data_IF_354076624606
#
_entry.id   IF_354076624606
#
_cell.length_a   1.000
_cell.length_b   1.000
_cell.length_c   1.000
_cell.angle_alpha   90.00
_cell.angle_beta   90.00
_cell.angle_gamma   90.00
#
_symmetry.space_group_name_H-M   'P 1'
#
loop_
_entity.id
_entity.type
_entity.pdbx_description
1 polymer ?
#
# COMPACT_ATOMS: atom_id res chain seq x y z
N UNK A 1 -8.40 -2.28 21.33
CA UNK A 1 -7.53 -2.17 20.30
C UNK A 1 -7.66 -1.25 18.88
N UNK A 2 -7.45 -1.24 18.01
CA UNK A 2 -7.69 -0.92 16.26
C UNK A 2 -6.23 -2.02 15.91
N UNK A 3 -6.74 -2.55 15.26
CA UNK A 3 -5.83 -3.45 14.48
C UNK A 3 -5.17 -3.23 13.50
N UNK A 4 -4.00 -3.18 13.30
CA UNK A 4 -3.05 -2.59 12.49
C UNK A 4 -2.55 -3.43 11.69
N UNK A 5 -3.14 -4.88 11.55
CA UNK A 5 -2.74 -6.15 10.97
C UNK A 5 -2.71 -6.42 9.29
N UNK A 6 -3.33 -5.26 8.64
CA UNK A 6 -3.78 -5.19 7.45
C UNK A 6 -3.03 -4.24 6.28
N UNK A 7 -2.36 -2.98 7.69
CA UNK A 7 -1.28 -2.43 7.03
C UNK A 7 -0.07 -3.16 7.42
N UNK A 8 0.59 -3.74 8.00
CA UNK A 8 1.68 -4.51 8.50
C UNK A 8 1.70 -5.86 7.28
N UNK A 9 0.60 -6.47 6.79
CA UNK A 9 0.71 -6.90 5.81
C UNK A 9 0.73 -6.54 4.44
N UNK A 10 0.00 -5.71 4.06
CA UNK A 10 0.74 -4.56 2.94
C UNK A 10 2.05 -4.00 3.01
N UNK A 11 2.31 -3.81 4.06
CA UNK A 11 3.74 -2.96 4.03
C UNK A 11 4.97 -4.32 4.04
N UNK A 12 4.24 -5.35 4.90
CA UNK A 12 5.13 -6.27 4.73
C UNK A 12 5.12 -7.19 3.15
N UNK A 13 3.94 -7.11 2.08
CA UNK A 13 3.82 -7.67 1.01
C UNK A 13 4.77 -6.30 0.12
N UNK A 14 4.84 -5.57 0.08
CA UNK A 14 5.60 -4.51 -0.47
C UNK A 14 7.17 -4.89 0.04
N UNK A 15 7.65 -5.06 1.44
CA UNK A 15 9.09 -5.15 1.31
C UNK A 15 9.35 -5.89 0.56
N UNK A 16 9.20 -7.72 0.99
CA UNK A 16 8.92 -8.87 0.51
C UNK A 16 9.06 -8.84 -0.99
N UNK A 17 8.12 -8.09 -1.85
CA UNK A 17 8.27 -7.90 -3.39
C UNK A 17 10.10 -7.49 -3.71
N UNK A 18 9.79 -6.53 -2.75
CA UNK A 18 10.87 -5.65 -2.99
C UNK A 18 12.65 -6.29 -2.72
N UNK A 19 12.70 -7.02 -2.18
CA UNK A 19 13.53 -7.71 -1.30
C UNK A 19 14.02 -8.81 -1.92
N UNK A 20 12.84 -9.34 -2.75
CA UNK A 20 13.00 -10.45 -4.16
C UNK A 20 13.36 -9.73 -5.33
N UNK A 21 12.69 -8.60 -5.34
CA UNK A 21 13.42 -8.48 -6.86
C UNK A 21 14.56 -8.38 -7.39
N UNK A 22 15.45 -8.63 -8.25
CA UNK A 22 17.24 -8.52 -8.99
C UNK A 22 17.29 -7.09 -9.07
N UNK A 23 16.24 -6.27 -9.91
CA UNK A 23 16.19 -4.84 -10.22
C UNK A 23 16.67 -4.25 -9.54
N UNK A 24 16.62 -4.63 -8.19
CA UNK A 24 16.80 -3.40 -6.90
C UNK A 24 18.12 -3.88 -6.41
N UNK A 25 18.92 -2.55 -6.51
CA UNK A 25 20.28 -2.53 -5.97
C UNK A 25 20.12 -2.41 -4.16
N UNK A 26 20.54 -2.64 -3.36
CA UNK A 26 20.78 -2.50 -1.57
C UNK A 26 20.52 -1.06 -1.18
N UNK A 27 21.11 0.01 -2.18
CA UNK A 27 20.40 0.99 -1.69
C UNK A 27 18.82 1.71 -2.20
N UNK A 28 18.50 1.10 -3.28
CA UNK A 28 16.70 1.39 -3.37
C UNK A 28 16.13 0.34 -2.71
N UNK A 29 16.29 -0.59 -2.42
CA UNK A 29 15.99 -1.91 -1.27
C UNK A 29 15.96 -0.97 0.12
N UNK A 30 16.81 -0.77 0.58
CA UNK A 30 17.01 0.31 2.01
C UNK A 30 16.02 1.07 2.42
N UNK A 31 15.99 2.15 0.94
CA UNK A 31 14.81 3.57 0.86
C UNK A 31 13.60 3.39 1.26
N UNK A 32 13.32 2.12 0.30
CA UNK A 32 12.11 1.55 -0.04
C UNK A 32 11.78 0.69 1.59
N UNK A 33 12.46 0.28 2.32
CA UNK A 33 12.23 -0.28 3.59
C UNK A 33 12.17 0.97 5.09
N UNK A 34 12.74 2.18 4.23
CA UNK A 34 12.49 3.05 5.65
C UNK A 34 11.47 4.02 5.02
N UNK A 35 11.04 4.32 3.80
CA UNK A 35 9.81 4.74 3.21
C UNK A 35 8.71 4.28 3.61
N UNK A 36 8.50 2.57 3.69
CA UNK A 36 7.48 2.50 4.69
C UNK A 36 7.01 2.00 5.67
N UNK A 37 8.28 1.99 6.32
CA UNK A 37 8.64 1.79 8.05
C UNK A 37 7.81 3.37 8.47
N UNK A 38 8.28 4.18 7.85
CA UNK A 38 8.21 5.70 8.15
C UNK A 38 7.00 6.39 7.82
N UNK A 39 6.24 5.67 6.47
CA UNK A 39 4.55 5.75 6.65
C UNK A 39 3.74 4.84 8.00
N UNK A 40 4.21 3.53 7.70
CA UNK A 40 3.07 3.20 8.88
C UNK A 40 3.58 3.57 9.85
N UNK A 41 4.54 4.00 10.72
CA UNK A 41 4.47 5.15 11.63
C UNK A 41 3.86 6.07 11.70
N UNK A 42 3.76 7.00 10.62
CA UNK A 42 3.27 8.08 10.17
C UNK A 42 1.36 7.95 10.32
N UNK A 43 1.42 6.73 9.84
CA UNK A 43 -0.38 6.32 9.80
C UNK A 43 -0.71 6.24 11.26
N UNK A 44 -0.18 5.32 12.02
CA UNK A 44 -0.11 4.37 13.46
C UNK A 44 -0.40 5.95 14.11
N UNK A 45 0.33 7.16 14.17
CA UNK A 45 0.45 8.18 14.87
C UNK A 45 -0.62 8.89 14.87
N UNK A 46 -1.15 9.54 13.75
CA UNK A 46 -2.26 10.29 13.11
C UNK A 46 -3.56 9.81 13.45
N UNK A 47 -3.69 8.25 12.87
CA UNK A 47 -4.54 7.63 13.35
C UNK A 47 -5.36 7.81 14.86
N UNK A 48 -4.44 6.99 15.49
CA UNK A 48 -4.39 7.09 16.82
C UNK A 48 -4.74 8.29 17.78
N UNK A 49 -4.05 9.75 17.26
CA UNK A 49 -4.61 10.93 17.70
C UNK A 49 -5.71 11.17 17.39
N UNK A 50 -6.57 10.77 16.25
CA UNK A 50 -7.61 11.40 15.32
C UNK A 50 -8.83 10.44 16.58
N UNK A 51 -8.64 9.14 16.86
CA UNK A 51 -9.42 8.43 17.61
C UNK A 51 -9.13 8.86 19.00
N UNK A 52 -8.46 9.46 19.52
CA UNK A 52 -8.28 9.91 21.09
C UNK A 52 -8.82 10.75 21.09
N UNK A 53 -8.89 12.13 19.62
CA UNK A 53 -9.37 13.36 19.73
C UNK A 53 -10.91 12.85 19.72
N UNK A 54 -11.60 12.00 19.80
CA UNK A 54 -13.09 11.80 19.21
C UNK A 54 -13.81 10.72 20.13
N UNK A 55 -12.83 10.18 21.52
CA UNK A 55 -12.98 8.79 21.83
C UNK A 55 -14.11 9.10 22.51
N UNK A 56 -14.53 10.06 23.35
CA UNK A 56 -15.57 10.25 24.50
C UNK A 56 -16.82 10.33 23.65
N UNK A 57 -16.94 11.07 22.27
CA UNK A 57 -18.10 11.93 21.99
C UNK A 57 -18.94 10.87 21.13
N UNK A 58 -20.48 10.62 21.78
CA UNK A 58 -21.08 9.51 21.05
C UNK A 58 -22.66 10.43 20.70
N UNK A 59 -23.01 10.50 19.45
CA UNK A 59 -22.47 9.32 18.14
C UNK A 59 -21.59 9.91 17.88
N UNK A 60 -20.38 9.59 16.84
CA UNK A 60 -18.97 9.86 16.27
C UNK A 60 -19.25 10.75 15.69
N UNK A 61 -18.99 11.84 15.75
CA UNK A 61 -19.03 13.35 15.00
C UNK A 61 -18.88 12.91 13.06
N UNK A 62 -19.45 13.51 12.27
CA UNK A 62 -19.29 13.97 10.94
C UNK A 62 -18.00 14.35 10.48
N UNK A 63 -17.30 14.96 11.72
CA UNK A 63 -15.69 15.31 11.47
C UNK A 63 -14.67 14.67 11.63
N UNK A 64 -15.48 13.45 12.84
CA UNK A 64 -14.31 12.39 12.51
C UNK A 64 -14.47 11.78 10.99
N UNK A 65 -15.42 11.41 10.62
CA UNK A 65 -15.54 10.71 9.15
C UNK A 65 -14.37 11.04 8.21
N UNK A 66 -14.70 12.34 8.35
CA UNK A 66 -13.95 13.39 7.35
C UNK A 66 -12.79 13.53 7.18
N UNK A 67 -12.05 13.87 8.53
CA UNK A 67 -10.80 13.69 8.89
C UNK A 67 -10.15 12.65 8.79
N UNK A 68 -10.74 11.51 8.99
CA UNK A 68 -10.28 10.06 8.69
C UNK A 68 -10.52 9.18 7.62
N UNK A 69 -11.23 9.30 6.73
CA UNK A 69 -11.77 9.39 5.44
C UNK A 69 -10.86 9.84 4.74
N UNK A 70 -10.51 10.59 4.99
CA UNK A 70 -9.45 12.05 4.12
C UNK A 70 -7.87 11.49 4.27
N UNK A 71 -7.52 11.52 5.81
CA UNK A 71 -6.24 10.53 6.31
C UNK A 71 -5.70 9.33 5.58
N UNK A 72 -6.96 8.01 5.22
CA UNK A 72 -6.55 7.10 4.87
C UNK A 72 -6.53 7.40 3.70
N UNK A 73 -7.42 7.63 2.70
CA UNK A 73 -7.27 7.97 1.33
C UNK A 73 -6.27 8.44 0.81
N UNK A 74 -5.38 9.64 1.51
CA UNK A 74 -4.12 10.36 1.97
C UNK A 74 -2.69 9.30 1.72
N UNK A 75 -3.30 7.84 2.79
CA UNK A 75 -1.84 7.14 3.13
C UNK A 75 -1.73 6.02 2.01
N UNK A 76 -3.43 5.53 2.16
CA UNK A 76 -3.52 4.83 0.89
C UNK A 76 -2.63 4.91 -0.76
N UNK A 77 -3.15 6.21 -0.73
CA UNK A 77 -2.21 6.39 -2.43
C UNK A 77 -0.63 6.73 -1.83
N UNK A 78 -0.48 7.01 -0.89
CA UNK A 78 1.07 6.78 -0.41
C UNK A 78 1.29 5.59 -0.43
N UNK A 79 0.92 4.64 -0.29
CA UNK A 79 1.02 3.49 -0.18
C UNK A 79 1.03 2.45 -1.38
N UNK A 80 0.22 2.52 -1.93
CA UNK A 80 -0.32 2.04 -3.73
C UNK A 80 0.29 2.32 -4.65
N UNK A 81 0.36 3.51 -5.03
CA UNK A 81 1.13 4.24 -5.92
C UNK A 81 2.14 4.06 -6.48
N UNK A 82 3.09 4.25 -5.30
CA UNK A 82 5.15 3.78 -4.80
C UNK A 82 5.27 2.55 -5.52
N UNK A 83 4.74 1.36 -4.84
CA UNK A 83 3.99 0.53 -5.39
C UNK A 83 3.70 -0.16 -6.60
N UNK A 84 2.94 0.55 -6.93
CA UNK A 84 2.33 0.39 -8.81
C UNK A 84 3.68 0.47 -9.56
N UNK A 85 3.92 1.60 -9.20
CA UNK A 85 5.81 2.37 -9.98
C UNK A 85 6.46 1.23 -10.07
N UNK A 86 6.69 0.44 -8.77
CA UNK A 86 7.95 -0.16 -8.57
C UNK A 86 7.31 -1.45 -9.21
N UNK A 87 6.42 -2.08 -9.37
CA UNK A 87 5.93 -3.54 -10.27
C UNK A 87 5.90 -2.99 -11.77
N UNK A 88 5.56 -1.97 -12.01
CA UNK A 88 5.52 -1.66 -13.14
C UNK A 88 7.19 -1.78 -13.85
N UNK A 89 8.15 -1.08 -13.06
CA UNK A 89 9.42 -1.10 -13.42
C UNK A 89 9.93 -2.53 -13.16
N UNK A 90 9.49 -3.79 -12.38
CA UNK A 90 9.67 -4.99 -12.31
C UNK A 90 9.20 -5.71 -13.69
N UNK A 91 8.15 -5.57 -14.23
CA UNK A 91 7.16 -6.17 -15.22
C UNK A 91 7.70 -5.77 -16.65
N UNK A 92 8.48 -4.61 -16.63
CA UNK A 92 8.89 -3.79 -17.81
C UNK A 92 10.14 -4.38 -17.91
N UNK A 93 11.48 -4.71 -16.46
CA UNK A 93 12.69 -5.20 -16.69
C UNK A 93 12.26 -6.71 -17.05
N UNK A 94 11.24 -7.54 -16.82
CA UNK A 94 10.96 -8.53 -16.84
C UNK A 94 10.76 -8.83 -18.67
N UNK A 95 9.94 -8.40 -18.94
CA UNK A 95 9.35 -8.29 -20.82
C UNK A 95 10.46 -7.70 -21.23
N UNK A 96 11.48 -7.17 -21.26
CA UNK A 96 12.39 -6.75 -21.98
C UNK A 96 13.09 -8.22 -21.91
N UNK A 97 13.72 -8.87 -21.04
CA UNK A 97 14.58 -10.09 -21.15
C UNK A 97 13.96 -11.10 -21.29
N UNK A 98 12.67 -11.46 -21.66
CA UNK A 98 11.63 -12.48 -22.52
C UNK A 98 11.98 -12.47 -24.06
N UNK A 99 12.90 -13.52 -24.46
CA UNK A 99 13.16 -13.45 -25.68
C UNK A 99 11.84 -14.05 -26.06
N UNK A 100 10.94 -15.11 -25.74
CA UNK A 100 10.17 -15.76 -26.38
C UNK A 100 8.05 -15.24 -26.35
N UNK A 101 7.85 -15.43 -27.20
CA UNK A 101 6.57 -14.14 -26.76
C UNK A 101 5.57 -14.93 -26.10
N UNK A 102 5.30 -16.50 -25.43
CA UNK A 102 4.67 -17.09 -24.64
C UNK A 102 5.32 -16.42 -22.83
N UNK A 103 6.36 -15.89 -22.90
CA UNK A 103 6.73 -15.58 -21.87
C UNK A 103 6.47 -13.88 -21.51
N UNK A 104 6.32 -13.21 -22.85
CA UNK A 104 5.88 -12.01 -22.54
C UNK A 104 4.51 -11.83 -22.44
N UNK A 105 3.34 -13.16 -22.98
CA UNK A 105 2.15 -12.73 -22.61
C UNK A 105 2.05 -13.21 -21.31
N UNK A 106 2.83 -13.96 -20.98
CA UNK A 106 2.49 -14.50 -18.86
C UNK A 106 2.80 -13.28 -18.31
N UNK A 107 4.15 -12.62 -18.75
CA UNK A 107 4.47 -11.15 -18.21
C UNK A 107 3.61 -9.85 -17.73
N UNK A 108 2.33 -9.93 -19.24
CA UNK A 108 1.94 -8.64 -19.11
C UNK A 108 0.25 -9.12 -18.63
N UNK A 109 0.00 -10.75 -18.10
CA UNK A 109 -1.57 -11.04 -18.01
C UNK A 109 -0.77 -11.17 -16.24
N UNK A 110 0.53 -11.41 -15.86
CA UNK A 110 0.94 -11.30 -14.32
C UNK A 110 0.80 -9.72 -13.97
N UNK A 111 0.95 -9.02 -14.81
CA UNK A 111 1.18 -7.65 -14.47
C UNK A 111 -0.38 -6.88 -14.57
N UNK A 112 -1.50 -7.76 -15.33
CA UNK A 112 -2.79 -7.15 -14.84
C UNK A 112 -3.17 -7.60 -14.05
N UNK A 113 -2.76 -8.69 -13.35
CA UNK A 113 -3.25 -9.39 -12.12
C UNK A 113 -2.26 -8.62 -11.20
N UNK A 114 -1.51 -8.14 -11.14
CA UNK A 114 -1.18 -7.63 -9.96
C UNK A 114 -1.67 -6.25 -9.77
N UNK A 115 -1.53 -5.50 -11.13
CA UNK A 115 -2.89 -4.39 -10.77
C UNK A 115 -4.06 -4.28 -10.28
N UNK A 116 -5.09 -5.78 -10.46
CA UNK A 116 -6.02 -5.92 -9.92
C UNK A 116 -5.86 -6.12 -8.43
N UNK A 117 -4.74 -6.48 -8.16
CA UNK A 117 -4.93 -6.71 -6.75
C UNK A 117 -4.28 -5.78 -6.19
N UNK A 118 -3.57 -4.69 -6.32
CA UNK A 118 -3.08 -3.35 -5.79
C UNK A 118 -4.54 -2.62 -5.68
N UNK A 119 -5.61 -2.31 -6.78
CA UNK A 119 -6.33 -2.00 -6.46
C UNK A 119 -7.58 -2.69 -5.88
N UNK A 120 -7.74 -4.10 -5.17
CA UNK A 120 -8.19 -4.49 -4.76
C UNK A 120 -8.29 -4.50 -2.80
N UNK A 121 -6.60 -4.20 -2.94
CA UNK A 121 -5.51 -4.06 -1.50
C UNK A 121 -5.91 -2.16 -1.34
N UNK A 122 -6.37 -1.67 -1.99
CA UNK A 122 -6.32 -0.06 -2.29
C UNK A 122 -7.89 0.03 -1.40
N UNK A 123 -9.04 -0.91 -2.25
CA UNK A 123 -10.42 -0.81 -2.02
C UNK A 123 -10.42 -0.90 -0.30
N UNK A 124 -9.36 -2.17 0.03
CA UNK A 124 -10.01 -2.93 1.36
C UNK A 124 -9.08 -1.93 2.49
N UNK A 125 -8.30 -1.56 2.00
CA UNK A 125 -7.62 -0.84 2.74
C UNK A 125 -8.26 0.45 3.34
N UNK A 126 -8.77 1.30 2.42
CA UNK A 126 -10.06 2.38 2.95
C UNK A 126 -11.00 2.24 2.96
N UNK A 127 -11.92 0.54 2.88
CA UNK A 127 -12.74 0.20 3.93
C UNK A 127 -12.58 0.09 5.13
N UNK A 128 -11.40 -0.76 5.57
CA UNK A 128 -11.34 -1.18 7.05
C UNK A 128 -11.08 -0.28 7.59
N UNK A 129 -10.08 1.30 6.89
CA UNK A 129 -9.25 2.17 8.25
C UNK A 129 -10.65 3.68 7.64
N UNK A 130 -11.10 3.77 7.04
CA UNK A 130 -11.24 4.73 6.37
C UNK A 130 -12.94 5.37 6.35
N UNK A 131 -13.97 4.01 6.44
CA UNK A 131 -14.98 4.23 5.67
C UNK A 131 -15.72 4.13 6.86
N UNK A 132 -17.27 5.16 6.72
CA UNK A 132 -18.58 5.17 7.80
C UNK A 132 -18.70 3.73 7.78
N UNK A 133 -19.04 3.14 9.04
CA UNK A 133 -19.74 2.35 8.85
C UNK A 133 -21.35 2.71 8.82
#
# INVERSE_FOLDING_TARGET
>A
MQSYTFLFFVVGLVVLVTMIAPYFNWWVKSIIVIYYGSLSFIFINKHTSINRTYKDITPVPAAYWEENSQWVWTISNLIFWPFGIMLLYIFFRLFQRAEILSAKVFIAIGLLLAVMLILFLNFVFNFEYGYLP
#
